data_IF_117704976190
#
_entry.id   IF_117704976190
#
_cell.length_a   1.000
_cell.length_b   1.000
_cell.length_c   1.000
_cell.angle_alpha   90.00
_cell.angle_beta   90.00
_cell.angle_gamma   90.00
#
_symmetry.space_group_name_H-M   'P 1'
#
loop_
_entity.id
_entity.type
_entity.pdbx_description
1 polymer ?
#
# COMPACT_ATOMS: atom_id res chain seq x y z
N UNK A 1 2.41 11.14 -14.76
CA UNK A 1 0.67 11.61 -15.93
C UNK A 1 0.60 12.72 -16.70
N UNK A 2 0.04 11.89 -17.66
CA UNK A 2 0.01 13.15 -19.37
C UNK A 2 -0.44 14.24 -18.50
N UNK A 3 -0.02 15.38 -19.35
CA UNK A 3 -0.75 16.73 -18.86
C UNK A 3 -1.91 16.71 -18.97
N UNK A 4 -2.55 16.06 -20.50
CA UNK A 4 -4.14 16.22 -20.09
C UNK A 4 -5.05 15.77 -18.72
N UNK A 5 -4.39 14.86 -18.40
CA UNK A 5 -5.02 13.86 -17.30
C UNK A 5 -4.81 14.94 -15.83
N UNK A 6 -4.14 16.51 -15.95
CA UNK A 6 -4.04 16.77 -14.33
C UNK A 6 -5.13 17.51 -14.43
N UNK A 7 -5.70 18.15 -15.50
CA UNK A 7 -6.58 18.76 -15.25
C UNK A 7 -8.30 18.24 -15.05
N UNK A 8 -8.20 16.92 -14.85
CA UNK A 8 -9.40 16.56 -14.72
C UNK A 8 -9.67 16.42 -12.99
N UNK A 9 -10.94 16.64 -12.14
CA UNK A 9 -11.84 16.93 -11.07
C UNK A 9 -11.54 15.02 -10.41
N UNK A 10 -11.31 14.35 -11.05
CA UNK A 10 -10.90 12.94 -10.53
C UNK A 10 -9.76 12.57 -11.11
N UNK A 11 -8.64 12.58 -10.60
CA UNK A 11 -7.28 12.23 -11.34
C UNK A 11 -6.75 10.38 -10.96
N UNK A 12 -6.78 9.84 -11.98
CA UNK A 12 -6.28 8.22 -11.64
C UNK A 12 -4.77 8.61 -11.03
N UNK A 13 -4.42 7.66 -9.92
CA UNK A 13 -3.19 7.81 -9.20
C UNK A 13 -2.24 7.21 -9.59
N UNK A 14 -0.80 6.99 -10.04
CA UNK A 14 0.34 5.22 -9.93
C UNK A 14 0.34 5.24 -11.38
N UNK A 15 -0.88 5.61 -12.48
CA UNK A 15 -0.98 5.01 -13.61
C UNK A 15 -0.27 4.69 -14.49
N UNK A 16 0.80 6.02 -14.46
CA UNK A 16 1.73 6.02 -15.50
C UNK A 16 3.07 5.53 -15.18
N UNK A 17 3.26 4.76 -13.73
CA UNK A 17 3.90 3.99 -12.46
C UNK A 17 3.88 3.05 -13.15
N UNK A 18 2.64 2.05 -13.36
CA UNK A 18 1.92 1.22 -13.31
C UNK A 18 2.59 0.34 -14.95
N UNK A 19 2.13 1.64 -15.72
CA UNK A 19 2.27 1.09 -16.94
C UNK A 19 3.89 1.02 -17.90
N UNK A 20 4.48 1.93 -17.12
CA UNK A 20 6.10 1.53 -16.94
C UNK A 20 6.35 0.40 -16.87
N UNK A 21 5.96 -0.48 -15.29
CA UNK A 21 6.86 -1.79 -14.82
C UNK A 21 5.88 -2.14 -16.04
N UNK A 22 4.34 -2.47 -16.36
CA UNK A 22 3.97 -3.55 -17.65
C UNK A 22 4.81 -3.34 -18.91
N UNK A 23 5.23 -2.14 -19.12
CA UNK A 23 6.37 -1.95 -20.42
C UNK A 23 7.96 -2.57 -19.83
N UNK A 24 7.97 -2.47 -19.21
CA UNK A 24 9.43 -3.20 -18.41
C UNK A 24 9.33 -4.53 -18.77
N UNK A 25 8.22 -5.63 -17.64
CA UNK A 25 8.16 -6.57 -17.99
C UNK A 25 7.92 -7.20 -19.81
N UNK A 26 7.24 -6.49 -20.16
CA UNK A 26 7.10 -7.13 -21.55
C UNK A 26 8.27 -6.77 -22.43
N UNK A 27 9.00 -5.74 -22.49
CA UNK A 27 9.90 -5.20 -23.23
C UNK A 27 11.12 -6.39 -22.67
N UNK A 28 11.38 -6.73 -21.81
CA UNK A 28 12.19 -7.42 -21.31
C UNK A 28 12.07 -9.40 -21.26
N UNK A 29 11.01 -9.69 -21.68
CA UNK A 29 10.35 -10.64 -21.94
C UNK A 29 10.21 -11.69 -20.41
N UNK A 30 9.66 -10.53 -20.08
CA UNK A 30 9.63 -11.74 -18.17
C UNK A 30 8.35 -12.68 -18.19
N UNK A 31 8.37 -13.84 -18.49
CA UNK A 31 7.01 -14.86 -18.32
C UNK A 31 7.33 -15.59 -17.06
N UNK A 32 8.07 -15.81 -16.17
CA UNK A 32 8.21 -16.08 -14.78
C UNK A 32 8.09 -15.14 -13.51
N UNK A 33 7.26 -15.83 -12.90
CA UNK A 33 6.94 -15.08 -11.25
C UNK A 33 5.48 -14.55 -11.72
N UNK A 34 5.03 -13.65 -10.51
CA UNK A 34 3.80 -12.57 -10.05
C UNK A 34 4.17 -11.39 -10.08
N UNK A 35 2.76 -10.93 -10.84
CA UNK A 35 3.03 -9.49 -10.39
C UNK A 35 2.13 -8.74 -9.60
N UNK A 36 2.77 -8.15 -8.65
CA UNK A 36 1.72 -7.40 -7.55
C UNK A 36 1.55 -6.03 -7.13
N UNK A 37 0.82 -5.23 -7.40
CA UNK A 37 0.37 -4.02 -7.39
C UNK A 37 0.12 -3.44 -5.83
N UNK A 38 1.65 -3.04 -4.99
CA UNK A 38 1.25 -2.55 -3.32
C UNK A 38 1.61 -1.02 -4.08
N UNK A 39 0.70 -0.07 -3.49
CA UNK A 39 0.89 1.32 -3.38
C UNK A 39 1.58 1.28 -1.73
N UNK A 40 2.68 2.74 -2.14
CA UNK A 40 3.36 2.82 -0.99
C UNK A 40 3.03 2.94 0.59
N UNK A 41 1.87 3.18 0.00
CA UNK A 41 0.67 3.87 1.62
C UNK A 41 0.21 2.46 2.60
N UNK A 42 0.18 1.38 1.55
CA UNK A 42 -0.40 0.26 1.94
C UNK A 42 0.26 -0.46 3.48
N UNK A 43 -1.00 -1.54 3.94
CA UNK A 43 0.15 -2.02 5.27
C UNK A 43 -0.11 -3.68 4.52
N UNK A 44 0.87 -4.24 4.65
CA UNK A 44 0.91 -5.88 4.62
C UNK A 44 1.61 -6.70 5.49
N UNK A 45 0.61 -7.81 5.44
CA UNK A 45 1.50 -9.12 6.68
C UNK A 45 1.89 -9.86 5.15
N UNK A 46 3.17 -10.22 5.76
CA UNK A 46 3.60 -11.22 4.86
C UNK A 46 3.91 -12.50 4.88
N UNK A 47 2.48 -12.92 5.22
CA UNK A 47 2.02 -14.41 4.93
C UNK A 47 0.91 -13.62 3.28
N UNK A 48 0.94 -12.50 3.11
CA UNK A 48 0.15 -12.45 1.96
C UNK A 48 1.38 -13.18 1.07
N UNK A 49 2.79 -12.29 0.65
CA UNK A 49 3.82 -12.77 -0.26
C UNK A 49 4.14 -14.53 -0.48
N UNK A 50 3.53 -15.07 0.27
CA UNK A 50 3.90 -17.22 0.34
C UNK A 50 2.44 -17.09 -0.59
N UNK A 51 1.31 -16.51 -0.25
CA UNK A 51 0.24 -16.94 -0.64
C UNK A 51 0.04 -16.70 -1.93
N UNK A 52 0.64 -15.52 -2.68
CA UNK A 52 0.63 -14.99 -3.99
C UNK A 52 1.63 -15.74 -5.06
N UNK A 53 2.67 -16.05 -4.23
CA UNK A 53 3.83 -16.87 -4.57
C UNK A 53 3.76 -17.83 -5.75
N UNK A 54 2.78 -18.54 -5.36
CA UNK A 54 1.92 -19.87 -5.97
C UNK A 54 0.77 -19.77 -7.38
N UNK A 55 0.65 -18.27 -7.60
CA UNK A 55 -0.13 -17.97 -8.85
C UNK A 55 -0.26 -18.46 -9.67
N UNK A 56 -1.02 -19.14 -10.62
CA UNK A 56 -0.81 -19.79 -11.95
C UNK A 56 -1.51 -18.41 -12.90
N UNK A 57 -2.72 -18.21 -12.55
CA UNK A 57 -3.26 -17.11 -13.31
C UNK A 57 -4.00 -15.94 -13.03
N UNK A 58 -4.84 -15.86 -12.13
CA UNK A 58 -5.08 -14.66 -11.50
C UNK A 58 -5.46 -15.00 -9.42
N UNK A 59 -4.01 -14.47 -8.91
CA UNK A 59 -5.26 -14.47 -7.27
C UNK A 59 -6.05 -13.95 -7.20
N UNK A 60 -6.95 -13.86 -6.16
CA UNK A 60 -7.68 -12.83 -5.17
C UNK A 60 -8.06 -13.32 -3.93
N UNK A 61 -8.14 -12.36 -3.30
CA UNK A 61 -8.03 -11.94 -2.21
C UNK A 61 -8.81 -10.77 -1.40
N UNK A 62 -9.09 -10.82 0.54
CA UNK A 62 -9.82 -9.52 0.82
C UNK A 62 -8.84 -7.82 1.01
N UNK A 63 -8.97 -6.97 0.66
CA UNK A 63 -8.54 -5.94 1.65
C UNK A 63 -9.39 -5.39 2.26
N UNK A 64 -8.51 -4.76 3.53
CA UNK A 64 -9.29 -4.46 4.61
C UNK A 64 -9.20 -2.60 3.97
N UNK A 65 -10.54 -1.74 4.75
CA UNK A 65 -9.94 -0.58 5.16
C UNK A 65 -10.62 0.17 3.60
N UNK A 66 -11.51 -0.71 2.66
CA UNK A 66 -12.03 0.24 1.64
C UNK A 66 -13.24 0.33 1.46
N UNK A 67 -13.65 1.91 1.52
CA UNK A 67 -14.78 2.34 1.17
C UNK A 67 -15.26 1.61 2.72
N UNK A 68 -16.25 2.29 2.03
CA UNK A 68 -17.79 1.92 3.05
C UNK A 68 -18.91 0.65 3.60
N UNK A 69 -17.67 -0.41 3.44
CA UNK A 69 -17.94 -1.90 3.96
C UNK A 69 -16.73 -2.24 4.74
N UNK A 70 -15.64 -1.49 4.55
CA UNK A 70 -14.26 -1.35 5.27
C UNK A 70 -13.51 -3.21 5.01
N UNK A 71 -14.17 -4.01 3.90
CA UNK A 71 -13.28 -4.53 3.14
C UNK A 71 -13.92 -4.77 1.39
N UNK A 72 -12.87 -4.94 0.48
CA UNK A 72 -13.18 -5.61 -0.24
C UNK A 72 -12.78 -6.96 -1.05
N UNK A 73 -13.82 -7.91 -0.78
CA UNK A 73 -13.13 -9.01 -1.07
C UNK A 73 -14.11 -9.79 -2.15
N UNK A 74 -13.63 -11.01 -2.76
CA UNK A 74 -14.15 -12.03 -3.39
C UNK A 74 -15.30 -12.79 -2.56
N UNK A 75 -16.48 -13.07 -3.06
CA UNK A 75 -17.45 -14.15 -2.54
C UNK A 75 -16.62 -15.56 -2.83
N UNK A 76 -16.98 -16.27 -1.95
CA UNK A 76 -15.99 -17.51 -2.29
C UNK A 76 -16.90 -18.76 -1.90
N UNK A 77 -17.83 -19.57 -2.85
CA UNK A 77 -17.91 -21.02 -2.48
C UNK A 77 -17.56 -22.37 -2.72
N UNK A 78 -17.61 -23.00 -2.10
CA UNK A 78 -16.82 -24.20 -1.93
C UNK A 78 -15.56 -24.14 -3.02
N UNK A 79 -14.52 -23.00 -2.55
CA UNK A 79 -13.30 -22.93 -3.45
C UNK A 79 -13.19 -22.05 -4.23
N UNK A 80 -14.83 -21.59 -4.85
CA UNK A 80 -14.93 -21.10 -6.11
C UNK A 80 -15.40 -19.76 -5.89
N UNK A 81 -14.89 -18.45 -6.65
CA UNK A 81 -15.38 -17.16 -6.85
C UNK A 81 -16.58 -17.44 -7.42
N UNK A 82 -17.86 -16.80 -6.54
CA UNK A 82 -19.07 -16.56 -7.15
C UNK A 82 -19.45 -15.24 -7.54
N UNK A 83 -19.08 -14.52 -6.60
CA UNK A 83 -18.91 -12.91 -7.29
C UNK A 83 -18.00 -11.77 -5.90
N UNK A 84 -18.46 -10.83 -6.06
CA UNK A 84 -17.11 -9.98 -5.31
C UNK A 84 -18.42 -8.80 -4.37
N UNK A 85 -17.91 -8.81 -2.73
CA UNK A 85 -18.96 -7.63 -1.99
C UNK A 85 -17.62 -6.60 -2.06
N UNK A 86 -18.03 -5.49 -2.18
CA UNK A 86 -17.56 -4.15 -2.59
C UNK A 86 -18.46 -2.88 -2.68
N UNK A 87 -17.50 -2.12 -2.23
CA UNK A 87 -18.35 -0.71 -1.41
C UNK A 87 -18.77 -0.07 -3.03
N UNK A 88 -18.16 -0.25 -4.21
CA UNK A 88 -17.86 0.79 -5.09
C UNK A 88 -17.90 -0.05 -6.72
N UNK A 89 -19.32 -0.56 -6.80
CA UNK A 89 -19.58 -1.86 -8.09
C UNK A 89 -19.27 -1.09 -9.50
N UNK A 90 -19.69 -0.10 -9.46
CA UNK A 90 -19.89 0.94 -10.79
C UNK A 90 -19.64 0.08 -12.06
N UNK A 91 -20.75 -0.91 -12.07
CA UNK A 91 -20.91 -1.96 -13.15
C UNK A 91 -19.35 -2.63 -13.66
N UNK A 92 -18.90 -2.76 -12.62
CA UNK A 92 -17.49 -2.81 -13.07
C UNK A 92 -17.72 -4.87 -13.32
N UNK A 93 -16.86 -5.44 -14.14
CA UNK A 93 -16.91 -6.54 -14.17
C UNK A 93 -16.00 -7.46 -13.15
N UNK A 94 -15.14 -6.50 -12.38
CA UNK A 94 -14.08 -7.18 -11.48
C UNK A 94 -13.99 -5.59 -10.60
N UNK A 95 -14.80 -6.21 -9.83
CA UNK A 95 -15.17 -4.95 -9.02
C UNK A 95 -13.95 -4.86 -7.74
N UNK A 96 -13.07 -4.95 -7.36
CA UNK A 96 -12.12 -5.15 -6.71
C UNK A 96 -11.11 -4.08 -6.57
N UNK A 97 -10.44 -4.10 -5.66
CA UNK A 97 -9.37 -2.74 -5.08
C UNK A 97 -8.22 -3.15 -5.65
N UNK A 98 -6.71 -2.18 -6.47
CA UNK A 98 -5.81 -2.70 -6.50
C UNK A 98 -4.96 -3.97 -5.42
N UNK A 99 -5.05 -3.63 -5.06
CA UNK A 99 -4.61 -4.24 -3.86
C UNK A 99 -4.99 -5.52 -3.46
N UNK A 100 -5.92 -6.47 -4.62
CA UNK A 100 -6.59 -7.59 -3.85
C UNK A 100 -6.22 -8.85 -4.62
N UNK A 101 -5.33 -8.19 -5.58
CA UNK A 101 -5.01 -9.44 -6.70
C UNK A 101 -3.73 -9.55 -7.20
N UNK A 102 -3.33 -10.46 -7.43
CA UNK A 102 -2.02 -10.76 -7.84
C UNK A 102 -2.09 -11.71 -9.46
N UNK A 103 -1.03 -11.35 -10.34
CA UNK A 103 -1.29 -12.07 -11.93
C UNK A 103 0.34 -12.88 -11.83
N UNK A 104 0.01 -13.58 -12.21
CA UNK A 104 0.99 -14.82 -12.87
C UNK A 104 1.66 -13.84 -14.52
N UNK A 105 2.68 -14.07 -14.67
CA UNK A 105 3.32 -13.23 -15.70
C UNK A 105 3.28 -14.10 -17.19
N UNK A 106 3.15 -15.15 -16.58
CA UNK A 106 2.83 -16.44 -17.86
C UNK A 106 1.89 -15.66 -18.43
N UNK A 107 0.86 -15.88 -17.47
CA UNK A 107 -0.90 -15.83 -17.41
C UNK A 107 -0.95 -14.41 -18.68
N UNK A 108 -0.14 -13.32 -18.78
CA UNK A 108 -0.71 -11.90 -18.77
C UNK A 108 0.18 -11.97 -19.90
N UNK A 109 1.58 -12.76 -19.95
CA UNK A 109 2.32 -12.76 -21.40
C UNK A 109 1.53 -12.99 -22.52
N UNK A 110 0.24 -13.84 -22.39
CA UNK A 110 -0.59 -14.50 -23.32
C UNK A 110 -1.47 -13.81 -24.32
N UNK A 111 -1.72 -12.15 -23.50
CA UNK A 111 -2.32 -11.12 -23.60
C UNK A 111 -1.87 -10.34 -24.44
N UNK A 112 -2.21 -10.04 -25.66
CA UNK A 112 -1.46 -8.95 -26.34
C UNK A 112 -1.63 -7.51 -26.12
N UNK A 113 -2.71 -7.03 -25.04
CA UNK A 113 -3.07 -5.70 -25.03
C UNK A 113 -3.09 -5.15 -23.80
N UNK A 114 -2.23 -5.89 -22.87
CA UNK A 114 -1.85 -5.60 -21.28
C UNK A 114 -1.54 -4.26 -21.36
N UNK A 115 -2.95 -3.37 -20.77
CA UNK A 115 -2.33 -2.13 -19.99
C UNK A 115 -3.34 -1.25 -19.06
N UNK A 116 -2.61 -0.68 -18.39
CA UNK A 116 -3.17 0.11 -17.01
C UNK A 116 -4.32 1.64 -17.88
N UNK A 117 -5.85 1.45 -17.47
CA UNK A 117 -6.41 3.10 -18.25
C UNK A 117 -6.27 4.07 -17.38
N UNK A 118 -6.20 5.16 -18.09
CA UNK A 118 -6.47 6.42 -17.37
C UNK A 118 -7.84 6.65 -17.00
N UNK A 119 -8.11 5.96 -16.23
CA UNK A 119 -9.71 6.41 -16.43
C UNK A 119 -10.23 5.68 -14.82
N UNK A 120 -9.75 6.82 -13.80
CA UNK A 120 -10.25 7.03 -12.60
C UNK A 120 -11.41 5.60 -12.09
N UNK A 121 -10.98 4.99 -11.23
CA UNK A 121 -11.56 3.61 -10.65
C UNK A 121 -11.97 2.28 -11.67
N UNK A 122 -11.66 3.09 -13.05
CA UNK A 122 -12.13 1.72 -13.83
C UNK A 122 -10.00 1.01 -14.24
N UNK A 123 -9.29 1.30 -13.22
CA UNK A 123 -8.01 0.87 -13.69
C UNK A 123 -8.10 -1.05 -13.48
N UNK A 124 -8.37 -1.19 -12.29
CA UNK A 124 -8.04 -2.41 -12.16
C UNK A 124 -9.17 -3.19 -13.02
N UNK A 125 -10.34 -3.20 -13.11
CA UNK A 125 -11.56 -3.76 -14.27
C UNK A 125 -10.90 -4.10 -15.51
N UNK A 126 -10.71 -2.85 -15.98
CA UNK A 126 -9.92 -3.16 -17.66
C UNK A 126 -8.67 -3.64 -17.40
N UNK A 127 -7.72 -3.28 -16.69
CA UNK A 127 -6.86 -4.19 -16.54
C UNK A 127 -7.16 -5.28 -16.26
N UNK A 128 -7.72 -6.37 -15.76
CA UNK A 128 -8.21 -7.67 -15.32
C UNK A 128 -8.73 -8.33 -16.96
N UNK A 129 -9.60 -7.22 -17.40
CA UNK A 129 -10.54 -7.03 -18.34
C UNK A 129 -9.17 -7.78 -19.70
N UNK A 130 -8.11 -6.63 -20.01
CA UNK A 130 -7.41 -6.91 -20.65
C UNK A 130 -6.67 -8.13 -20.44
N UNK A 131 -6.28 -8.46 -19.90
CA UNK A 131 -5.80 -9.80 -19.42
C UNK A 131 -6.44 -10.91 -19.83
N UNK A 132 -7.94 -11.12 -20.09
CA UNK A 132 -8.98 -12.28 -20.55
C UNK A 132 -9.38 -12.94 -19.17
N UNK A 133 -9.32 -11.92 -18.23
CA UNK A 133 -9.62 -13.05 -17.14
C UNK A 133 -10.97 -13.17 -16.82
N UNK A 134 -11.51 -14.40 -16.38
CA UNK A 134 -12.63 -15.55 -16.34
C UNK A 134 -13.19 -15.51 -14.78
N UNK A 135 -14.24 -15.67 -14.71
CA UNK A 135 -14.04 -16.03 -13.05
C UNK A 135 -13.55 -17.29 -12.86
N UNK A 136 -13.93 -18.66 -13.35
CA UNK A 136 -13.38 -19.67 -13.41
C UNK A 136 -11.40 -19.51 -12.93
N UNK A 137 -11.15 -18.64 -13.90
CA UNK A 137 -9.36 -18.78 -13.85
C UNK A 137 -8.99 -18.15 -12.17
N UNK A 138 -9.76 -17.48 -11.05
CA UNK A 138 -9.57 -16.84 -10.22
C UNK A 138 -9.14 -18.28 -9.35
N UNK A 139 -7.88 -17.80 -8.71
CA UNK A 139 -7.71 -18.54 -7.66
C UNK A 139 -7.57 -17.83 -6.13
N UNK A 140 -8.73 -18.02 -5.20
CA UNK A 140 -8.95 -17.62 -4.19
C UNK A 140 -7.81 -17.89 -3.37
N UNK A 141 -7.38 -16.95 -2.61
CA UNK A 141 -6.47 -16.83 -1.50
C UNK A 141 -6.79 -16.81 0.10
N UNK A 142 -5.65 -16.71 0.99
CA UNK A 142 -6.09 -16.09 2.79
C UNK A 142 -7.45 -16.94 2.94
N UNK A 143 -6.75 -18.23 2.85
CA UNK A 143 -8.04 -19.41 3.82
C UNK A 143 -9.47 -19.32 2.80
N UNK A 144 -9.45 -19.21 1.47
CA UNK A 144 -10.42 -18.36 1.25
C UNK A 144 -11.95 -17.48 1.34
N UNK A 145 -10.93 -16.62 1.42
CA UNK A 145 -11.04 -15.15 1.68
C UNK A 145 -11.97 -14.86 2.76
N UNK A 146 -11.24 -15.75 4.04
CA UNK A 146 -11.49 -15.65 5.04
C UNK A 146 -10.63 -14.52 6.21
N UNK A 147 -9.41 -14.11 5.53
CA UNK A 147 -8.32 -13.53 6.15
C UNK A 147 -8.07 -12.67 5.47
N UNK A 148 -7.68 -11.34 6.41
CA UNK A 148 -7.62 -10.20 5.35
C UNK A 148 -5.98 -9.96 5.72
N UNK A 149 -4.75 -10.00 4.61
CA UNK A 149 -3.73 -9.69 4.86
C UNK A 149 -3.11 -8.83 4.09
N UNK A 150 -4.00 -7.69 3.74
CA UNK A 150 -3.74 -6.59 3.19
C UNK A 150 -4.52 -5.53 3.71
N UNK A 151 -4.03 -4.12 4.12
CA UNK A 151 -5.03 -2.99 4.19
C UNK A 151 -4.71 -1.54 3.46
N UNK A 152 -5.90 -1.29 3.27
CA UNK A 152 -5.52 0.29 2.20
C UNK A 152 -5.46 1.43 3.08
N UNK A 153 -4.35 1.22 4.27
CA UNK A 153 -3.95 2.38 4.90
C UNK A 153 -3.70 3.77 4.09
N UNK A 154 -3.80 4.51 4.81
CA UNK A 154 -3.22 6.22 4.16
C UNK A 154 -2.67 6.97 5.37
N UNK A 155 -1.42 7.64 5.23
CA UNK A 155 -1.28 8.41 5.85
C UNK A 155 -1.67 9.82 5.96
N UNK A 156 -2.10 10.38 6.73
CA UNK A 156 -2.18 11.93 7.37
C UNK A 156 -1.51 12.86 7.03
N UNK A 157 -1.41 13.66 6.18
CA UNK A 157 -0.90 14.73 6.11
C UNK A 157 -0.74 15.99 7.56
N UNK A 158 -0.22 15.39 8.52
CA UNK A 158 0.37 16.37 9.42
C UNK A 158 1.42 16.84 9.33
N UNK A 159 2.01 18.60 10.13
CA UNK A 159 2.75 19.11 10.25
C UNK A 159 4.33 18.38 11.06
N UNK A 160 4.97 17.68 10.41
CA UNK A 160 6.04 17.69 11.48
C UNK A 160 6.11 18.17 12.79
N UNK A 161 6.28 17.01 14.16
CA UNK A 161 6.01 17.48 15.05
C UNK A 161 7.67 18.42 15.22
N UNK A 162 7.85 19.79 16.31
CA UNK A 162 9.22 20.22 16.57
C UNK A 162 9.16 20.13 18.31
N UNK A 163 9.98 19.07 18.15
CA UNK A 163 10.35 19.14 20.18
C UNK A 163 11.59 20.16 20.54
N UNK A 164 11.35 20.49 21.73
CA UNK A 164 12.34 21.43 22.08
C UNK A 164 13.59 20.64 23.15
N UNK A 165 14.80 20.46 22.58
CA UNK A 165 15.78 19.68 23.58
C UNK A 165 17.26 20.41 23.34
N UNK A 166 17.88 20.47 24.39
CA UNK A 166 19.09 21.20 24.59
C UNK A 166 19.98 20.12 23.77
N UNK A 167 20.96 21.04 23.20
CA UNK A 167 22.13 20.49 22.62
C UNK A 167 22.86 19.71 23.18
N UNK A 168 23.30 20.00 24.48
CA UNK A 168 23.86 18.33 25.73
C UNK A 168 23.39 17.30 25.57
N UNK A 169 21.80 16.97 25.61
CA UNK A 169 21.19 15.80 25.20
C UNK A 169 20.85 15.57 23.93
N UNK A 170 21.22 15.97 22.70
CA UNK A 170 21.39 15.94 21.18
C UNK A 170 22.52 15.15 21.11
N UNK A 171 24.29 15.84 21.81
CA UNK A 171 25.34 15.54 21.68
C UNK A 171 25.94 14.50 22.68
N UNK A 172 24.76 14.34 23.73
CA UNK A 172 25.31 13.06 24.61
C UNK A 172 25.31 11.43 23.78
N UNK A 173 26.40 10.50 23.72
CA UNK A 173 26.45 9.68 23.18
C UNK A 173 26.37 8.41 24.37
N UNK A 174 26.03 8.77 25.44
CA UNK A 174 26.33 7.44 26.62
C UNK A 174 24.28 7.18 26.70
N UNK A 175 23.67 8.10 25.75
CA UNK A 175 22.52 7.87 25.77
C UNK A 175 21.55 7.56 24.57
N UNK A 176 21.00 6.83 24.02
CA UNK A 176 20.53 6.33 22.35
C UNK A 176 19.67 7.21 22.02
N UNK A 177 18.86 8.00 23.50
CA UNK A 177 18.14 9.35 22.83
C UNK A 177 18.13 10.20 21.58
N UNK A 178 19.51 10.53 21.48
CA UNK A 178 20.14 12.09 20.85
C UNK A 178 20.26 11.58 19.17
N UNK A 179 20.83 10.03 19.35
CA UNK A 179 20.79 9.01 17.89
C UNK A 179 19.28 9.08 17.23
N UNK A 180 18.50 8.71 17.79
CA UNK A 180 17.09 8.56 17.63
C UNK A 180 16.33 9.33 16.79
N UNK A 181 16.30 10.68 17.95
CA UNK A 181 16.07 12.12 17.41
C UNK A 181 16.73 12.73 16.04
N UNK A 182 18.04 12.84 16.02
CA UNK A 182 18.68 12.92 14.80
C UNK A 182 18.42 12.03 13.63
N UNK A 183 18.13 10.92 13.60
CA UNK A 183 17.69 10.02 12.68
C UNK A 183 16.16 10.30 12.20
N UNK A 184 14.71 10.80 13.13
CA UNK A 184 13.80 11.13 12.94
C UNK A 184 14.32 12.40 12.29
N UNK A 185 15.20 13.56 12.70
CA UNK A 185 15.14 14.74 11.75
C UNK A 185 15.78 14.46 10.37
N UNK A 186 16.55 13.43 9.78
CA UNK A 186 16.90 13.35 8.60
C UNK A 186 15.67 12.77 7.90
N UNK A 187 15.16 12.08 8.32
CA UNK A 187 13.81 11.41 7.85
C UNK A 187 12.78 12.65 7.22
N UNK A 188 12.96 13.53 8.21
CA UNK A 188 11.76 14.48 8.02
C UNK A 188 10.67 14.33 8.80
N UNK A 189 10.68 13.11 9.61
CA UNK A 189 9.23 12.95 11.07
C UNK A 189 9.18 13.90 11.92
N UNK A 190 10.28 14.20 12.00
CA UNK A 190 9.95 15.34 13.28
C UNK A 190 11.55 16.37 12.96
N UNK A 191 11.18 17.58 13.59
CA UNK A 191 11.75 18.71 13.78
C UNK A 191 12.80 18.34 15.05
N UNK A 192 13.74 19.23 15.03
CA UNK A 192 14.70 19.28 16.90
C UNK A 192 14.71 21.32 17.00
N UNK A 193 14.38 21.42 18.00
CA UNK A 193 14.62 23.14 18.46
C UNK A 193 15.28 23.05 19.58
N UNK A 194 16.39 24.28 19.99
CA UNK A 194 16.61 24.47 21.03
C UNK A 194 15.88 25.22 21.75
N UNK A 195 14.66 26.12 21.22
CA UNK A 195 14.28 27.53 22.09
C UNK A 195 12.67 27.14 21.91
N UNK A 196 12.38 26.27 20.52
CA UNK A 196 11.11 26.19 20.41
C UNK A 196 10.42 25.03 20.23
N UNK A 197 9.16 24.59 20.16
CA UNK A 197 8.27 23.36 19.99
C UNK A 197 7.41 22.64 21.35
N UNK A 198 7.56 21.15 21.04
CA UNK A 198 6.72 20.57 22.40
C UNK A 198 8.04 20.48 23.54
N UNK A 199 8.04 20.77 24.46
CA UNK A 199 8.97 20.54 25.73
C UNK A 199 8.82 18.59 25.64
N UNK A 200 10.06 18.34 25.59
CA UNK A 200 9.93 16.76 26.03
C UNK A 200 9.99 16.56 27.19
N UNK A 201 9.27 15.45 28.05
CA UNK A 201 9.58 14.80 29.36
C UNK A 201 10.31 13.74 29.21
N UNK A 202 10.96 13.47 30.47
CA UNK A 202 10.98 11.81 30.95
C UNK A 202 10.17 11.28 31.80
N UNK A 203 10.06 10.40 31.52
CA UNK A 203 9.05 9.74 33.05
C UNK A 203 10.04 8.56 33.48
N UNK A 204 10.05 8.42 34.72
CA UNK A 204 10.31 7.20 35.39
C UNK A 204 9.62 7.14 36.75
N UNK A 205 9.05 6.00 37.37
CA UNK A 205 8.57 5.49 38.03
C UNK A 205 6.91 6.53 38.65
N UNK A 206 6.34 6.71 37.44
CA UNK A 206 5.21 7.73 37.32
C UNK A 206 5.21 8.76 37.34
N UNK A 207 6.74 9.52 37.78
CA UNK A 207 7.23 10.85 38.00
C UNK A 207 7.69 11.43 36.45
N UNK A 208 7.22 12.68 36.08
CA UNK A 208 7.59 12.87 34.66
C UNK A 208 8.68 13.98 35.14
N UNK A 209 9.34 14.60 34.41
CA UNK A 209 10.83 15.89 34.13
C UNK A 209 11.12 15.90 33.39
N UNK A 210 11.49 17.29 32.92
CA UNK A 210 11.44 17.87 31.64
C UNK A 210 12.84 17.00 31.21
N UNK A 211 13.18 17.03 29.60
CA UNK A 211 14.07 16.42 29.50
C UNK A 211 15.69 17.72 29.18
N UNK A 212 15.27 18.47 29.54
CA UNK A 212 15.95 19.52 29.46
C UNK A 212 16.74 19.69 30.94
N UNK A 213 16.22 19.36 32.05
CA UNK A 213 16.73 19.05 33.32
C UNK A 213 16.94 17.48 33.77
N UNK A 214 17.13 16.71 32.55
CA UNK A 214 17.12 15.22 32.97
C UNK A 214 18.34 14.56 33.45
N UNK A 215 19.64 15.51 32.55
CA UNK A 215 20.81 14.86 32.04
C UNK A 215 21.39 16.35 32.33
N UNK A 216 21.13 17.09 33.05
CA UNK A 216 22.10 18.08 33.58
C UNK A 216 22.26 17.73 35.23
#
# INVERSE_FOLDING_TARGET
MPAFYRTKKLVPRGVANRRAALAWIHNNNKKSGVLYFGDDDNTFDLKLFSEIRTTKKVSMFPVGLIGDYAVSTPVVKNGKVEGFFDSWPAKRKWPVDMAGFAVSLEYMAASPNVTMPFKAGYEEDEFLKSIGLRMQDIEPKASNCTEVLVWHTQTKNNKPPKVRISAGTLQNDKVNLGVLLKQLGAMGVSHISQSEGTVAQITKDGKSKSLLSWFS
#
